data_IF_774918846299
#
_entry.id   IF_774918846299
#
_cell.length_a   1.000
_cell.length_b   1.000
_cell.length_c   1.000
_cell.angle_alpha   90.00
_cell.angle_beta   90.00
_cell.angle_gamma   90.00
#
_symmetry.space_group_name_H-M   'P 1'
#
loop_
_entity.id
_entity.type
_entity.pdbx_description
1 polymer ?
#
# COMPACT_ATOMS: atom_id res chain seq x y z
N UNK A 1 0.13 30.11 -1.90
CA UNK A 1 -0.77 28.87 -1.66
C UNK A 1 -1.12 28.17 -2.71
N UNK A 2 -0.67 26.97 -3.04
CA UNK A 2 -1.70 26.16 -4.52
C UNK A 2 -2.93 26.03 -4.00
N UNK A 3 -3.68 26.76 -4.86
CA UNK A 3 -5.10 26.41 -4.93
C UNK A 3 -5.89 25.38 -4.93
N UNK A 4 -6.26 24.80 -4.17
CA UNK A 4 -6.75 23.21 -4.46
C UNK A 4 -8.07 23.53 -4.95
N UNK A 5 -8.42 23.19 -6.61
CA UNK A 5 -9.37 22.85 -7.28
C UNK A 5 -10.62 23.06 -6.75
N UNK A 6 -11.67 23.76 -7.35
CA UNK A 6 -12.82 24.27 -6.96
C UNK A 6 -13.79 23.47 -6.87
N UNK A 7 -13.56 22.19 -7.34
CA UNK A 7 -14.05 21.03 -7.87
C UNK A 7 -13.55 20.11 -6.66
N UNK A 8 -13.02 19.78 -5.89
CA UNK A 8 -12.83 18.92 -4.64
C UNK A 8 -13.83 19.53 -3.35
N UNK A 9 -14.47 18.28 -3.26
CA UNK A 9 -15.17 18.29 -2.37
C UNK A 9 -14.77 18.18 -0.29
N UNK A 10 -15.47 18.90 0.23
CA UNK A 10 -14.81 19.05 1.58
C UNK A 10 -14.30 17.67 2.58
N UNK A 11 -15.21 16.48 2.22
CA UNK A 11 -14.62 15.31 2.90
C UNK A 11 -13.55 15.40 2.05
N UNK A 12 -13.47 14.97 0.61
CA UNK A 12 -11.75 14.84 0.26
C UNK A 12 -10.58 15.53 0.70
N UNK A 13 -11.16 16.68 0.33
CA UNK A 13 -9.82 17.85 0.96
C UNK A 13 -9.39 17.25 2.84
N UNK A 14 -10.28 17.05 3.71
CA UNK A 14 -10.23 16.39 4.95
C UNK A 14 -9.17 14.97 4.50
N UNK A 15 -9.94 14.18 3.80
CA UNK A 15 -8.77 13.06 4.07
C UNK A 15 -7.65 13.42 3.14
N UNK A 16 -7.39 14.68 2.44
CA UNK A 16 -5.92 14.83 1.38
C UNK A 16 -5.29 15.28 2.30
N UNK A 17 -5.60 16.00 3.55
CA UNK A 17 -5.01 17.04 4.76
C UNK A 17 -4.33 15.42 5.62
N UNK A 18 -5.62 14.92 5.78
CA UNK A 18 -5.01 13.98 7.00
C UNK A 18 -3.92 13.23 6.55
N UNK A 19 -4.14 12.32 5.34
CA UNK A 19 -2.79 11.43 4.71
C UNK A 19 -2.01 11.95 4.69
N UNK A 20 -1.76 13.72 4.06
CA UNK A 20 -0.68 14.23 3.83
C UNK A 20 0.60 14.38 5.30
N UNK A 21 -0.16 14.71 6.44
CA UNK A 21 0.27 14.25 7.88
C UNK A 21 0.56 13.07 8.23
N UNK A 22 -0.21 12.35 7.77
CA UNK A 22 0.68 11.02 8.27
C UNK A 22 1.81 10.61 7.63
N UNK A 23 1.67 10.99 6.20
CA UNK A 23 2.86 10.44 5.25
C UNK A 23 3.95 11.65 5.39
N UNK A 24 4.27 12.50 6.07
CA UNK A 24 4.97 13.47 6.47
C UNK A 24 5.23 14.34 4.56
N UNK A 25 4.08 14.49 4.30
CA UNK A 25 3.83 15.03 2.58
C UNK A 25 3.14 16.27 2.75
N UNK A 26 2.95 16.81 1.51
CA UNK A 26 2.33 17.96 1.26
C UNK A 26 0.99 17.36 0.79
N UNK A 27 0.21 17.87 0.79
CA UNK A 27 -1.42 17.42 0.08
C UNK A 27 -1.24 17.75 -1.36
N UNK A 28 -0.27 18.37 -2.18
CA UNK A 28 -0.12 18.18 -3.46
C UNK A 28 0.33 17.38 -4.21
N UNK A 29 1.25 16.53 -3.01
CA UNK A 29 1.68 15.64 -3.74
C UNK A 29 1.02 14.34 -3.46
N UNK A 30 0.23 14.16 -2.50
CA UNK A 30 -1.09 12.73 -2.63
C UNK A 30 -1.95 13.36 -3.63
N UNK A 31 -2.34 14.12 -3.53
CA UNK A 31 -3.45 14.33 -4.85
C UNK A 31 -2.69 13.94 -6.41
N UNK A 32 -1.38 14.44 -6.50
CA UNK A 32 -0.37 14.51 -7.59
C UNK A 32 -0.38 12.50 -7.89
N UNK A 33 -0.02 11.67 -6.93
CA UNK A 33 -0.30 10.64 -6.48
C UNK A 33 -1.40 9.90 -6.70
N UNK A 34 -2.55 10.38 -6.65
CA UNK A 34 -3.84 10.02 -7.00
C UNK A 34 -4.02 10.03 -8.40
N UNK A 35 -3.84 10.99 -8.90
CA UNK A 35 -3.79 11.27 -10.36
C UNK A 35 -2.95 10.32 -11.03
N UNK A 36 -1.99 10.36 -10.89
CA UNK A 36 -1.02 9.66 -11.61
C UNK A 36 -1.64 7.86 -11.64
N UNK A 37 -2.01 7.40 -10.32
CA UNK A 37 -2.56 6.36 -10.43
C UNK A 37 -3.79 6.15 -11.36
N UNK A 38 -4.59 7.26 -10.76
CA UNK A 38 -5.90 7.30 -11.76
C UNK A 38 -5.78 7.09 -13.45
N UNK A 39 -4.29 8.00 -13.84
CA UNK A 39 -4.17 7.48 -15.37
C UNK A 39 -3.53 6.66 -15.45
N UNK A 40 -3.42 5.17 -14.96
CA UNK A 40 -2.54 4.16 -15.21
C UNK A 40 -3.70 3.50 -15.31
N UNK A 41 -4.55 3.66 -14.92
CA UNK A 41 -5.92 2.53 -15.08
C UNK A 41 -6.03 2.06 -16.28
N UNK A 42 -6.52 1.17 -16.59
CA UNK A 42 -7.32 0.97 -17.95
C UNK A 42 -8.71 1.87 -18.33
N UNK A 43 -9.37 1.85 -19.49
CA UNK A 43 -10.34 2.19 -19.79
C UNK A 43 -11.67 1.61 -19.02
N UNK A 44 -12.08 0.04 -19.03
CA UNK A 44 -12.49 -0.59 -18.22
C UNK A 44 -12.50 -0.41 -16.73
N UNK A 45 -11.06 -0.62 -16.54
CA UNK A 45 -10.71 -0.24 -15.01
C UNK A 45 -11.67 1.34 -14.42
N UNK A 46 -11.45 2.60 -15.56
CA UNK A 46 -11.78 3.43 -14.89
C UNK A 46 -13.50 3.92 -15.01
N UNK A 47 -14.24 2.83 -16.00
CA UNK A 47 -15.48 2.74 -16.07
C UNK A 47 -16.40 1.80 -14.94
N UNK A 48 -15.50 0.90 -14.60
CA UNK A 48 -15.63 0.00 -13.28
C UNK A 48 -15.98 1.00 -11.97
N UNK A 49 -14.58 1.64 -12.07
CA UNK A 49 -14.47 2.75 -10.68
C UNK A 49 -15.89 4.40 -10.56
N UNK A 50 -16.10 4.27 -12.05
CA UNK A 50 -17.29 5.40 -11.82
C UNK A 50 -18.60 4.49 -11.58
N UNK A 51 -18.52 3.22 -12.01
CA UNK A 51 -19.80 2.47 -11.91
C UNK A 51 -20.21 2.17 -10.00
N UNK A 52 -18.74 2.21 -9.67
CA UNK A 52 -18.85 1.57 -8.09
C UNK A 52 -19.32 3.19 -7.63
N UNK A 53 -18.76 4.17 -7.88
CA UNK A 53 -18.79 5.81 -7.58
C UNK A 53 -20.56 6.00 -7.29
N UNK A 54 -21.08 5.49 -8.44
CA UNK A 54 -22.78 5.80 -8.67
C UNK A 54 -23.75 4.91 -7.57
N UNK A 55 -22.72 4.06 -7.48
CA UNK A 55 -23.49 2.74 -6.22
C UNK A 55 -23.75 3.72 -5.02
N UNK A 56 -22.71 4.66 -4.78
CA UNK A 56 -22.60 4.89 -3.32
C UNK A 56 -21.20 4.96 -2.65
N UNK A 57 -21.52 5.62 -1.23
CA UNK A 57 -20.32 5.62 -0.56
C UNK A 57 -19.59 4.09 -0.39
N UNK A 58 -20.75 3.45 0.41
CA UNK A 58 -20.08 2.46 1.46
C UNK A 58 -19.42 1.43 0.06
N UNK A 59 -20.05 1.13 -1.39
CA UNK A 59 -19.53 0.66 -2.33
C UNK A 59 -18.00 1.32 -2.50
N UNK A 60 -18.06 2.35 -2.10
CA UNK A 60 -16.31 2.57 -2.49
C UNK A 60 -15.65 2.62 -1.26
N UNK A 61 -15.93 2.23 0.04
CA UNK A 61 -15.28 1.55 0.75
C UNK A 61 -14.95 0.79 0.51
N UNK A 62 -16.08 -0.12 0.37
CA UNK A 62 -15.77 -1.76 0.22
C UNK A 62 -15.00 -2.09 -0.89
N UNK A 63 -14.98 -1.16 -2.33
CA UNK A 63 -13.99 -1.40 -3.29
C UNK A 63 -12.46 -0.82 -3.22
N UNK A 64 -12.34 0.06 -1.75
CA UNK A 64 -11.14 0.74 -1.25
C UNK A 64 -10.55 -0.15 -0.71
N UNK A 65 -11.08 -1.27 -0.09
CA UNK A 65 -10.82 -1.89 0.72
C UNK A 65 -10.09 -3.47 0.38
N UNK A 66 -10.83 -3.98 -0.61
CA UNK A 66 -10.30 -4.74 -2.07
C UNK A 66 -9.18 -4.19 -2.79
N UNK A 67 -9.13 -3.45 -2.79
CA UNK A 67 -7.91 -2.80 -3.95
C UNK A 67 -6.59 -2.87 -3.06
N UNK A 68 -7.04 -2.17 -1.73
CA UNK A 68 -5.69 -2.46 -0.57
C UNK A 68 -5.23 -3.71 -0.22
N UNK A 69 -6.15 -4.42 -0.03
CA UNK A 69 -5.47 -6.12 -0.21
C UNK A 69 -4.87 -6.41 -1.19
N UNK A 70 -5.71 -6.38 -2.58
CA UNK A 70 -4.40 -6.45 -3.58
C UNK A 70 -3.62 -5.69 -3.88
N UNK A 71 -3.04 -4.90 -3.28
CA UNK A 71 -1.61 -4.30 -3.31
C UNK A 71 -0.50 -4.46 -2.21
N UNK A 72 -0.99 -5.02 -1.45
CA UNK A 72 -0.63 -5.38 -0.12
C UNK A 72 0.39 -6.83 -0.80
N UNK A 73 -1.10 -7.67 -1.11
CA UNK A 73 -0.59 -8.97 -1.95
C UNK A 73 0.53 -8.82 -3.16
N UNK A 74 0.33 -8.07 -3.92
CA UNK A 74 1.24 -7.43 -5.07
C UNK A 74 3.01 -7.10 -4.46
N UNK A 75 2.43 -5.95 -3.41
CA UNK A 75 3.65 -5.99 -2.59
C UNK A 75 4.65 -7.36 -2.08
N UNK A 76 3.91 -7.93 -1.57
CA UNK A 76 4.56 -9.66 -0.67
C UNK A 76 4.94 -9.96 -1.57
N UNK A 77 4.42 -10.31 -2.97
CA UNK A 77 4.93 -11.24 -4.09
C UNK A 77 6.14 -10.72 -4.44
N UNK A 78 5.93 -9.17 -4.97
CA UNK A 78 7.26 -8.79 -5.67
C UNK A 78 8.56 -8.77 -4.47
N UNK A 79 8.55 -8.77 -2.96
CA UNK A 79 9.31 -8.59 -2.18
C UNK A 79 10.05 -10.27 -2.09
N UNK A 80 8.53 -11.25 -2.27
CA UNK A 80 9.57 -12.84 -2.19
C UNK A 80 10.37 -13.10 -3.23
N UNK A 81 9.83 -12.53 -4.75
CA UNK A 81 10.70 -12.69 -5.78
C UNK A 81 12.13 -11.84 -5.86
N UNK A 82 11.95 -10.59 -5.07
CA UNK A 82 13.35 -9.97 -4.90
C UNK A 82 14.04 -9.89 -4.09
N UNK A 83 14.14 -11.34 -3.43
CA UNK A 83 15.03 -11.97 -2.27
C UNK A 83 15.00 -11.98 -0.96
N UNK A 84 13.01 -12.17 -1.13
CA UNK A 84 12.71 -13.00 0.65
C UNK A 84 12.27 -14.13 0.25
N UNK A 85 12.75 -14.53 -0.99
CA UNK A 85 12.87 -16.05 -1.33
C UNK A 85 14.04 -16.79 -0.24
N UNK A 86 15.13 -15.69 -0.08
CA UNK A 86 15.95 -16.93 0.61
C UNK A 86 15.93 -16.04 2.39
N UNK A 87 14.52 -16.16 2.63
CA UNK A 87 13.76 -16.19 3.96
C UNK A 87 13.39 -17.40 3.65
N UNK A 88 14.23 -18.64 3.43
CA UNK A 88 13.84 -20.18 3.80
C UNK A 88 13.89 -20.25 4.95
N UNK A 89 12.99 -20.32 6.04
CA UNK A 89 12.55 -21.08 7.45
C UNK A 89 13.27 -22.31 7.01
N UNK A 90 14.63 -23.01 6.68
CA UNK A 90 14.73 -24.12 7.22
C UNK A 90 14.94 -24.99 8.40
N UNK A 91 13.50 -24.16 9.16
CA UNK A 91 13.21 -24.97 10.33
C UNK A 91 12.44 -26.01 9.89
N UNK A 92 13.77 -27.12 11.11
CA UNK A 92 13.15 -28.38 10.91
C UNK A 92 11.74 -28.61 11.34
N UNK A 93 11.02 -29.66 11.10
CA UNK A 93 9.82 -29.80 11.45
C UNK A 93 9.84 -30.90 12.82
N UNK A 94 9.45 -29.90 13.81
CA UNK A 94 10.08 -30.12 15.46
C UNK A 94 10.77 -29.07 16.22
N UNK A 95 11.32 -28.21 15.25
CA UNK A 95 12.63 -26.70 16.07
C UNK A 95 11.29 -26.56 17.15
N UNK A 96 12.47 -26.75 18.14
CA UNK A 96 12.42 -25.90 19.59
C UNK A 96 11.74 -24.44 19.55
N UNK A 97 11.64 -24.16 20.58
CA UNK A 97 11.07 -22.46 20.74
C UNK A 97 11.83 -21.55 20.47
N UNK A 98 13.33 -22.12 21.22
CA UNK A 98 14.61 -21.23 21.55
C UNK A 98 15.08 -21.31 19.99
N UNK A 99 15.13 -22.84 19.22
CA UNK A 99 15.53 -22.47 17.35
C UNK A 99 14.81 -21.40 17.22
N UNK A 100 13.39 -21.40 17.07
CA UNK A 100 12.72 -20.62 16.47
C UNK A 100 13.01 -18.82 16.34
N UNK A 101 12.72 -18.80 18.11
CA UNK A 101 13.35 -17.57 18.33
C UNK A 101 15.02 -17.34 17.67
N UNK A 102 16.14 -18.31 18.22
CA UNK A 102 17.39 -18.01 17.55
C UNK A 102 17.15 -17.29 16.15
N UNK A 103 16.38 -18.37 15.64
CA UNK A 103 16.44 -18.31 13.39
C UNK A 103 15.91 -16.72 13.53
N UNK A 104 14.74 -16.46 14.28
CA UNK A 104 14.39 -15.06 13.77
C UNK A 104 15.02 -13.94 14.09
N UNK A 105 15.60 -14.26 15.24
CA UNK A 105 16.52 -13.24 15.41
C UNK A 105 17.89 -13.32 14.38
N UNK A 106 18.62 -14.16 13.68
CA UNK A 106 19.43 -14.50 12.87
C UNK A 106 18.78 -13.45 11.64
N UNK A 107 17.73 -13.77 10.86
CA UNK A 107 16.65 -13.33 9.94
C UNK A 107 16.86 -11.73 9.88
N UNK A 108 17.06 -11.27 11.36
CA UNK A 108 15.95 -9.48 11.51
C UNK A 108 17.28 -8.82 12.11
N UNK A 109 18.92 -9.34 12.16
CA UNK A 109 20.30 -8.78 12.25
C UNK A 109 20.47 -8.66 10.88
N UNK A 110 20.15 -7.40 10.02
CA UNK A 110 20.90 -6.65 8.91
C UNK A 110 22.44 -7.42 8.99
N UNK A 111 22.87 -7.47 7.61
CA UNK A 111 23.95 -7.46 7.31
C UNK A 111 24.30 -5.93 7.23
N UNK A 112 25.54 -5.87 8.53
CA UNK A 112 26.15 -4.18 8.64
C UNK A 112 27.30 -4.58 6.63
N UNK A 113 26.37 -3.17 5.83
CA UNK A 113 27.27 -3.14 4.49
C UNK A 113 28.93 -2.86 5.25
N UNK A 114 29.61 -3.88 4.99
CA UNK A 114 30.97 -3.93 5.06
C UNK A 114 30.70 -2.15 3.60
N UNK A 115 31.61 -1.45 3.94
CA UNK A 115 32.58 -0.50 2.76
C UNK A 115 33.77 -0.77 2.20
#
# INVERSE_FOLDING_TARGET
MPSRSTHLDDKTDVLIVKTAKLEDRNPSQIMAAAVRWYLHLTPGARDAMRRIEATGSSAVEEASWALSRALLEREYETLVRQGAGTLRTDLPSGASEDYIMAEAVRMTRRPTRAG
#
